data_IF_266178640918
#
_entry.id   IF_266178640918
#
_cell.length_a   1.000
_cell.length_b   1.000
_cell.length_c   1.000
_cell.angle_alpha   90.00
_cell.angle_beta   90.00
_cell.angle_gamma   90.00
#
_symmetry.space_group_name_H-M   'P 1'
#
loop_
_entity.id
_entity.type
_entity.pdbx_description
1 polymer ?
#
# COMPACT_ATOMS: atom_id res chain seq x y z
N UNK A 1 4.81 0.14 -19.65
CA UNK A 1 5.29 1.18 -18.97
C UNK A 1 6.87 1.00 -20.18
N UNK A 2 6.78 2.06 -21.07
CA UNK A 2 7.94 2.17 -21.99
C UNK A 2 9.19 2.27 -21.52
N UNK A 3 10.20 1.17 -21.80
CA UNK A 3 11.51 1.16 -20.86
C UNK A 3 12.56 2.93 -21.53
N UNK A 4 13.23 3.38 -20.33
CA UNK A 4 13.71 4.79 -21.06
C UNK A 4 14.89 4.67 -21.54
N UNK A 5 15.07 5.09 -22.20
CA UNK A 5 16.64 5.69 -23.36
C UNK A 5 17.60 6.36 -22.24
N UNK A 6 19.22 6.04 -22.47
CA UNK A 6 19.83 6.33 -21.78
C UNK A 6 19.93 7.65 -21.58
N UNK A 7 19.59 8.46 -23.17
CA UNK A 7 19.45 10.35 -23.57
C UNK A 7 17.96 10.31 -22.34
N UNK A 8 16.81 9.98 -21.73
CA UNK A 8 15.79 10.33 -21.27
C UNK A 8 16.19 9.90 -19.98
N UNK A 9 16.97 9.42 -19.25
CA UNK A 9 17.31 9.61 -17.89
C UNK A 9 17.95 10.38 -17.59
N UNK A 10 18.95 11.02 -18.50
CA UNK A 10 20.19 11.83 -18.91
C UNK A 10 19.02 13.25 -18.30
N UNK A 11 17.90 13.57 -19.30
CA UNK A 11 17.48 15.00 -19.49
C UNK A 11 16.60 15.09 -17.96
N UNK A 12 16.01 13.87 -17.87
CA UNK A 12 14.83 14.12 -16.54
C UNK A 12 16.33 14.05 -15.52
N UNK A 13 17.14 13.57 -15.15
CA UNK A 13 18.08 14.00 -14.13
C UNK A 13 18.44 15.62 -14.22
N UNK A 14 18.72 15.98 -15.53
CA UNK A 14 19.21 17.52 -15.48
C UNK A 14 17.71 18.27 -14.90
N UNK A 15 17.00 17.85 -15.24
CA UNK A 15 15.19 18.54 -15.03
C UNK A 15 15.46 18.91 -13.99
N UNK A 16 15.87 18.17 -13.47
CA UNK A 16 15.65 18.03 -11.60
C UNK A 16 16.78 18.72 -10.47
N UNK A 17 17.68 19.56 -11.99
CA UNK A 17 18.88 20.04 -11.12
C UNK A 17 19.96 19.03 -10.62
N UNK A 18 19.74 17.44 -10.80
CA UNK A 18 20.43 16.38 -9.99
C UNK A 18 21.83 16.31 -10.26
N UNK A 19 22.87 16.42 -9.86
CA UNK A 19 23.98 15.65 -9.95
C UNK A 19 24.41 14.42 -10.45
N UNK A 20 25.13 13.96 -10.99
CA UNK A 20 25.43 12.14 -11.56
C UNK A 20 25.54 11.47 -10.32
N UNK A 21 25.90 12.07 -9.37
CA UNK A 21 26.46 11.71 -7.84
C UNK A 21 25.34 11.92 -6.83
N UNK A 22 24.53 12.87 -6.72
CA UNK A 22 23.11 12.58 -6.21
C UNK A 22 22.45 11.63 -6.80
N UNK A 23 21.75 11.41 -7.85
CA UNK A 23 21.41 9.95 -8.60
C UNK A 23 21.88 9.26 -8.23
N UNK A 24 23.22 8.69 -8.46
CA UNK A 24 23.44 7.38 -7.74
C UNK A 24 23.41 7.46 -7.00
N UNK A 25 23.17 8.36 -5.38
CA UNK A 25 23.63 8.35 -3.95
C UNK A 25 22.46 7.84 -3.73
N UNK A 26 21.14 8.46 -4.01
CA UNK A 26 19.80 8.14 -4.20
C UNK A 26 19.23 6.43 -4.67
N UNK A 27 19.80 6.39 -6.25
CA UNK A 27 19.49 5.14 -6.89
C UNK A 27 20.07 3.70 -5.74
N UNK A 28 21.23 4.48 -5.11
CA UNK A 28 22.16 3.53 -4.28
C UNK A 28 23.01 2.49 -5.24
N UNK A 29 23.66 3.21 -6.31
CA UNK A 29 24.90 2.61 -7.18
C UNK A 29 25.74 3.44 -7.25
N UNK A 30 27.18 3.03 -8.18
CA UNK A 30 27.98 4.41 -8.17
C UNK A 30 27.82 5.50 -9.00
N UNK A 31 28.71 6.49 -8.81
CA UNK A 31 28.31 7.68 -9.94
C UNK A 31 28.61 7.19 -11.29
N UNK A 32 30.73 6.55 -11.41
CA UNK A 32 30.63 6.25 -12.34
C UNK A 32 29.70 5.36 -13.23
N UNK A 33 28.68 4.48 -12.76
CA UNK A 33 28.02 3.38 -13.41
C UNK A 33 27.17 4.43 -13.95
N UNK A 34 26.65 5.27 -13.64
CA UNK A 34 25.19 6.46 -14.01
C UNK A 34 25.81 7.53 -15.19
N UNK A 35 27.10 7.57 -15.40
CA UNK A 35 27.97 8.34 -16.26
C UNK A 35 27.91 7.37 -17.31
N UNK A 36 28.59 6.13 -17.41
CA UNK A 36 28.52 5.01 -18.46
C UNK A 36 27.12 4.78 -18.68
N UNK A 37 25.52 4.47 -18.01
CA UNK A 37 24.49 4.19 -18.44
C UNK A 37 24.27 5.20 -19.77
N UNK A 38 24.01 6.89 -18.54
CA UNK A 38 23.72 7.49 -19.51
C UNK A 38 24.54 8.37 -20.74
N UNK A 39 25.75 7.57 -20.95
CA UNK A 39 26.41 7.67 -22.06
C UNK A 39 25.97 6.93 -22.85
N UNK A 40 25.52 5.88 -22.69
CA UNK A 40 25.14 4.92 -23.52
C UNK A 40 26.45 3.52 -23.32
N UNK A 41 27.96 3.65 -22.80
CA UNK A 41 28.17 2.84 -23.19
C UNK A 41 28.42 1.70 -22.21
N UNK A 42 27.09 1.32 -21.17
CA UNK A 42 26.44 0.42 -20.08
C UNK A 42 24.87 0.28 -20.64
N UNK A 43 24.31 -1.26 -21.23
CA UNK A 43 23.11 -1.66 -21.17
C UNK A 43 23.13 -2.47 -19.50
N UNK A 44 21.96 -1.45 -18.71
CA UNK A 44 22.11 -1.60 -16.90
C UNK A 44 21.34 -3.00 -17.25
N UNK A 45 21.66 -4.14 -15.88
CA UNK A 45 20.43 -4.82 -15.59
C UNK A 45 18.80 -4.18 -15.05
N UNK A 46 17.94 -4.65 -15.43
CA UNK A 46 17.20 -4.38 -15.10
C UNK A 46 16.64 -3.82 -13.93
N UNK A 47 17.09 -4.42 -12.77
CA UNK A 47 16.84 -3.83 -11.27
C UNK A 47 17.75 -2.88 -10.88
N UNK A 48 18.97 -2.52 -11.47
CA UNK A 48 19.52 -0.97 -11.72
C UNK A 48 18.59 -0.18 -12.38
N UNK A 49 18.24 -0.76 -13.42
CA UNK A 49 17.62 0.45 -14.10
C UNK A 49 16.07 0.97 -12.98
N UNK A 50 15.72 -0.12 -13.02
CA UNK A 50 14.00 0.07 -11.95
C UNK A 50 15.26 1.36 -10.71
N UNK A 51 15.93 1.10 -10.04
CA UNK A 51 16.17 1.88 -9.26
C UNK A 51 16.96 3.47 -9.40
N UNK A 52 16.76 3.39 -10.63
CA UNK A 52 17.36 5.01 -11.17
C UNK A 52 16.15 5.44 -11.47
N UNK A 53 15.35 5.03 -12.25
CA UNK A 53 13.95 5.48 -12.55
C UNK A 53 13.32 5.93 -11.44
N UNK A 54 13.12 4.98 -10.00
CA UNK A 54 12.42 5.18 -8.82
C UNK A 54 13.01 6.34 -8.49
N UNK A 55 14.40 6.47 -8.41
CA UNK A 55 15.02 7.58 -7.49
C UNK A 55 15.29 9.32 -8.39
N UNK A 56 14.73 8.83 -9.79
CA UNK A 56 14.09 10.17 -10.30
C UNK A 56 12.36 10.14 -9.97
N UNK A 57 11.74 9.43 -10.41
CA UNK A 57 10.05 9.77 -9.64
C UNK A 57 9.98 10.22 -8.38
N UNK A 58 10.85 9.95 -7.34
CA UNK A 58 11.10 10.27 -5.86
C UNK A 58 11.67 11.80 -6.21
N UNK A 59 12.27 11.66 -6.83
CA UNK A 59 12.96 13.17 -7.08
C UNK A 59 11.84 14.39 -7.62
N UNK A 60 10.86 13.64 -8.39
CA UNK A 60 10.16 14.23 -9.06
C UNK A 60 8.55 14.89 -8.35
N UNK A 61 8.64 13.98 -7.55
CA UNK A 61 7.30 14.27 -6.64
C UNK A 61 6.30 13.27 -7.25
N UNK A 62 6.79 12.16 -7.94
CA UNK A 62 5.94 11.26 -8.69
C UNK A 62 5.44 10.10 -8.14
N UNK A 63 5.77 9.93 -6.95
CA UNK A 63 5.79 9.09 -5.86
C UNK A 63 3.94 9.17 -5.04
N UNK A 64 3.37 8.47 -5.80
CA UNK A 64 2.14 8.09 -5.07
C UNK A 64 2.36 7.20 -3.95
N UNK A 65 1.79 7.99 -2.96
CA UNK A 65 2.05 7.13 -1.51
C UNK A 65 0.66 6.80 -1.08
N UNK A 66 0.66 5.97 -0.30
CA UNK A 66 -0.51 5.56 0.19
C UNK A 66 -1.54 6.54 1.12
N UNK A 67 -1.60 8.11 1.30
CA UNK A 67 -1.84 9.14 1.53
C UNK A 67 -2.68 9.82 0.51
N UNK A 68 -2.38 9.33 -0.62
CA UNK A 68 -2.60 9.87 -2.10
C UNK A 68 -4.20 8.93 -2.59
N UNK A 69 -3.55 7.98 -1.83
CA UNK A 69 -4.85 7.23 -2.33
C UNK A 69 -6.10 6.43 -1.35
N UNK A 70 -5.25 6.52 -0.31
CA UNK A 70 -6.48 5.95 0.53
C UNK A 70 -7.89 7.00 0.82
N UNK A 71 -8.57 5.96 1.66
CA UNK A 71 -9.80 6.41 1.76
C UNK A 71 -9.65 6.50 2.98
N UNK A 72 -10.04 7.95 3.80
CA UNK A 72 -9.67 8.40 5.45
C UNK A 72 -11.51 8.11 6.13
N UNK A 73 -12.34 7.22 5.44
CA UNK A 73 -13.55 7.07 6.29
C UNK A 73 -13.74 5.37 6.57
N UNK A 74 -12.62 5.22 7.52
CA UNK A 74 -12.80 3.76 7.27
C UNK A 74 -14.06 3.31 8.61
N UNK A 75 -14.53 2.43 7.65
CA UNK A 75 -15.84 1.58 8.57
C UNK A 75 -15.24 0.38 9.47
N UNK A 76 -15.43 0.74 10.37
CA UNK A 76 -14.94 -0.83 11.49
C UNK A 76 -16.20 -1.05 12.49
N UNK A 77 -15.73 -2.23 13.01
CA UNK A 77 -16.41 -2.58 14.63
C UNK A 77 -15.24 -2.83 15.50
N UNK A 78 -15.73 -2.66 16.93
CA UNK A 78 -15.06 -3.17 18.30
C UNK A 78 -15.19 -4.61 18.15
N UNK A 79 -13.94 -4.93 18.76
CA UNK A 79 -13.45 -6.59 19.53
C UNK A 79 -15.02 -6.95 20.19
N UNK A 80 -15.58 -6.16 20.93
CA UNK A 80 -16.66 -6.41 21.78
C UNK A 80 -17.87 -6.34 21.17
N UNK A 81 -18.25 -6.09 19.40
CA UNK A 81 -19.27 -5.92 19.27
C UNK A 81 -19.76 -7.06 18.66
N UNK A 82 -21.24 -7.55 18.60
CA UNK A 82 -21.54 -8.66 18.07
C UNK A 82 -21.51 -8.96 16.67
N UNK A 83 -21.43 -9.89 16.38
CA UNK A 83 -21.09 -10.58 14.63
C UNK A 83 -22.46 -10.40 13.88
N UNK A 84 -23.55 -10.31 15.00
CA UNK A 84 -24.92 -9.47 14.00
C UNK A 84 -24.33 -8.02 13.64
N UNK A 85 -23.94 -7.19 14.50
CA UNK A 85 -23.27 -5.37 14.11
C UNK A 85 -22.74 -5.82 12.86
N UNK A 86 -21.92 -6.21 13.36
CA UNK A 86 -20.65 -6.73 11.73
C UNK A 86 -20.89 -6.76 10.78
N UNK A 87 -22.22 -7.95 10.71
CA UNK A 87 -22.89 -8.19 9.23
C UNK A 87 -24.43 -7.60 8.93
N UNK A 88 -24.31 -6.97 9.96
CA UNK A 88 -25.99 -5.54 9.24
C UNK A 88 -25.09 -4.49 8.82
N UNK A 89 -23.86 -3.88 9.59
CA UNK A 89 -23.03 -3.23 8.76
C UNK A 89 -22.72 -3.20 7.81
N UNK A 90 -22.00 -4.73 7.25
CA UNK A 90 -21.31 -5.23 5.76
C UNK A 90 -22.52 -4.95 5.17
N UNK A 91 -23.85 -5.54 5.53
CA UNK A 91 -24.87 -5.55 4.21
C UNK A 91 -25.45 -4.13 3.82
N UNK A 92 -25.22 -3.31 4.89
CA UNK A 92 -25.99 -1.91 4.74
C UNK A 92 -24.71 -1.07 3.69
N UNK A 93 -23.64 -1.02 3.78
CA UNK A 93 -22.71 -0.89 3.45
C UNK A 93 -21.96 -1.65 2.54
N UNK A 94 -22.41 -2.91 1.95
CA UNK A 94 -22.18 -3.28 1.14
C UNK A 94 -21.00 -3.98 0.48
N UNK A 95 -20.08 -4.22 1.67
CA UNK A 95 -18.52 -4.18 2.31
C UNK A 95 -18.79 -6.06 2.43
N UNK A 96 -17.64 -6.63 2.07
CA UNK A 96 -17.93 -8.30 2.52
C UNK A 96 -16.65 -8.52 3.23
N UNK A 97 -15.96 -7.68 3.85
CA UNK A 97 -15.05 -7.23 5.37
C UNK A 97 -15.20 -6.25 6.04
N UNK A 98 -15.01 -6.02 7.44
CA UNK A 98 -14.82 -5.15 8.07
C UNK A 98 -13.21 -5.05 8.84
N UNK A 99 -12.34 -4.20 8.71
CA UNK A 99 -11.84 -4.00 10.00
C UNK A 99 -11.64 -3.87 10.95
N UNK A 100 -11.33 -4.52 12.37
CA UNK A 100 -11.75 -4.46 13.63
C UNK A 100 -10.71 -3.24 14.54
N UNK A 101 -11.22 -2.61 14.81
CA UNK A 101 -9.99 -1.29 15.63
C UNK A 101 -10.88 -1.06 17.29
N UNK A 102 -9.89 -0.72 18.07
CA UNK A 102 -9.92 -0.72 19.28
C UNK A 102 -9.02 0.31 19.63
N UNK A 103 -9.72 1.56 19.89
CA UNK A 103 -9.10 2.99 20.49
C UNK A 103 -8.04 3.26 19.49
N UNK A 104 -8.45 3.49 18.21
CA UNK A 104 -7.91 3.63 16.67
C UNK A 104 -6.44 2.41 16.42
N UNK A 105 -6.54 1.65 17.18
CA UNK A 105 -5.59 0.58 16.90
C UNK A 105 -6.67 -0.76 15.70
N UNK A 106 -5.30 -1.37 15.05
CA UNK A 106 -6.27 -2.35 13.81
C UNK A 106 -5.64 -3.38 14.83
N UNK A 107 -6.65 -4.13 14.88
CA UNK A 107 -6.91 -5.92 15.39
C UNK A 107 -7.06 -7.03 14.91
N UNK A 108 -7.67 -6.53 13.61
CA UNK A 108 -8.04 -7.83 12.76
C UNK A 108 -8.89 -7.18 11.71
N UNK A 109 -9.48 -8.57 11.04
CA UNK A 109 -10.10 -8.09 10.02
C UNK A 109 -11.22 -8.94 10.70
N UNK A 110 -12.84 -8.86 10.51
CA UNK A 110 -13.99 -9.89 10.37
C UNK A 110 -14.67 -9.96 8.74
N UNK A 111 -14.94 -10.89 8.45
CA UNK A 111 -15.10 -11.08 6.48
C UNK A 111 -16.27 -12.32 7.10
N UNK A 112 -17.46 -11.95 5.97
CA UNK A 112 -18.15 -13.08 5.90
C UNK A 112 -17.82 -14.24 5.74
N UNK A 113 -16.30 -14.89 5.16
CA UNK A 113 -15.65 -15.86 5.30
C UNK A 113 -15.87 -16.51 6.54
N UNK A 114 -14.81 -15.70 7.51
CA UNK A 114 -14.63 -15.68 9.00
C UNK A 114 -15.84 -16.02 9.39
N UNK A 115 -17.24 -15.31 9.43
CA UNK A 115 -18.60 -15.68 10.03
C UNK A 115 -18.96 -16.75 9.94
N UNK A 116 -18.75 -17.49 8.50
CA UNK A 116 -19.50 -18.92 7.83
C UNK A 116 -18.56 -19.95 8.18
N UNK A 117 -17.39 -19.75 8.82
CA UNK A 117 -16.45 -21.04 9.05
C UNK A 117 -16.77 -21.58 10.16
N UNK A 118 -17.28 -20.34 11.57
CA UNK A 118 -18.14 -20.82 12.77
C UNK A 118 -19.09 -21.95 12.36
N UNK A 119 -18.61 -23.17 12.62
CA UNK A 119 -19.22 -24.55 12.34
C UNK A 119 -19.67 -24.57 13.72
N UNK A 120 -20.70 -24.15 14.34
CA UNK A 120 -21.73 -24.78 15.28
C UNK A 120 -22.67 -23.21 16.43
N UNK A 121 -23.83 -23.85 16.22
CA UNK A 121 -24.79 -22.65 17.36
C UNK A 121 -25.31 -21.15 16.81
N UNK A 122 -26.18 -20.19 17.12
CA UNK A 122 -25.52 -19.19 16.43
C UNK A 122 -24.99 -18.30 16.72
N UNK A 123 -24.16 -17.95 15.89
CA UNK A 123 -23.03 -16.89 16.38
C UNK A 123 -22.96 -15.56 16.28
N UNK A 124 -24.41 -15.12 15.84
CA UNK A 124 -24.33 -13.99 15.75
C UNK A 124 -24.26 -13.01 17.00
N UNK A 125 -24.23 -13.46 18.05
CA UNK A 125 -24.13 -12.64 19.49
C UNK A 125 -22.76 -13.32 20.40
N UNK A 126 -21.85 -13.84 19.52
CA UNK A 126 -20.71 -13.82 20.18
C UNK A 126 -19.93 -12.55 19.59
N UNK A 127 -18.83 -12.34 20.41
CA UNK A 127 -17.93 -10.99 19.99
C UNK A 127 -17.26 -10.84 18.83
N UNK A 128 -17.12 -10.12 18.25
CA UNK A 128 -16.23 -10.25 16.58
C UNK A 128 -14.69 -10.77 17.09
N UNK A 129 -14.43 -10.50 18.37
CA UNK A 129 -13.24 -10.73 18.55
C UNK A 129 -12.83 -12.46 18.63
N UNK A 130 -14.05 -13.28 18.71
CA UNK A 130 -13.82 -14.38 18.76
C UNK A 130 -13.90 -15.13 17.13
N UNK A 131 -14.32 -14.19 16.67
CA UNK A 131 -14.61 -14.46 15.06
C UNK A 131 -13.65 -14.75 13.89
N UNK A 132 -13.53 -12.79 14.40
CA UNK A 132 -11.92 -12.61 13.61
C UNK A 132 -10.75 -13.07 13.58
N UNK A 133 -10.16 -12.68 12.11
CA UNK A 133 -8.82 -12.78 12.05
C UNK A 133 -7.60 -12.10 12.48
N UNK A 134 -6.55 -12.21 13.31
CA UNK A 134 -5.73 -11.41 13.91
C UNK A 134 -4.76 -11.07 12.45
N UNK A 135 -4.90 -11.48 11.22
CA UNK A 135 -4.21 -11.32 9.78
C UNK A 135 -4.31 -9.99 9.85
N UNK A 136 -3.33 -8.54 10.26
CA UNK A 136 -3.41 -7.34 9.77
C UNK A 136 -2.03 -7.17 9.02
N UNK A 137 -2.44 -6.68 7.97
CA UNK A 137 -1.72 -5.98 7.05
C UNK A 137 -1.70 -4.57 6.80
N UNK A 138 -0.88 -3.99 7.52
CA UNK A 138 -1.07 -2.22 7.35
C UNK A 138 0.24 -1.78 7.34
N UNK A 139 -0.02 -0.28 6.89
CA UNK A 139 1.18 0.44 6.02
C UNK A 139 1.25 1.68 6.48
N UNK A 140 2.51 2.47 7.17
CA UNK A 140 2.90 3.68 7.15
C UNK A 140 2.01 4.91 5.95
N UNK A 141 1.64 6.55 5.92
CA UNK A 141 1.11 6.90 5.35
C UNK A 141 1.88 7.39 4.43
N UNK A 142 3.23 7.23 4.49
CA UNK A 142 4.49 7.71 3.16
C UNK A 142 4.84 6.39 2.26
N UNK A 143 4.24 4.72 3.19
CA UNK A 143 4.49 3.90 1.73
C UNK A 143 4.20 4.23 0.48
N UNK A 144 4.93 3.90 -0.30
CA UNK A 144 4.56 3.60 -1.92
C UNK A 144 3.55 2.93 -2.25
N UNK A 145 2.95 3.41 -3.51
CA UNK A 145 1.83 2.47 -4.29
C UNK A 145 2.01 1.34 -4.43
N UNK A 146 3.38 1.11 -4.96
CA UNK A 146 4.08 -0.41 -5.55
C UNK A 146 3.79 -1.61 -4.23
N UNK A 147 4.62 -0.77 -3.25
CA UNK A 147 4.48 -1.45 -1.67
C UNK A 147 2.93 -1.79 -1.52
N UNK A 148 2.07 -0.86 -1.59
CA UNK A 148 0.72 -0.96 -1.43
C UNK A 148 0.35 -2.61 -2.19
N UNK A 149 0.23 -1.96 -3.62
CA UNK A 149 0.02 -2.96 -4.10
C UNK A 149 0.35 -4.27 -4.18
N UNK A 150 1.61 -4.33 -3.80
CA UNK A 150 2.43 -6.01 -3.15
C UNK A 150 1.80 -6.28 -2.27
N UNK A 151 1.15 -5.88 -1.56
CA UNK A 151 0.47 -5.78 -0.19
C UNK A 151 -1.32 -6.40 -0.52
N UNK A 152 -1.85 -5.75 -1.33
CA UNK A 152 -2.91 -6.04 -1.81
C UNK A 152 -2.98 -7.43 -2.82
N UNK A 153 -2.01 -7.92 -3.24
CA UNK A 153 -1.76 -9.19 -4.10
C UNK A 153 -2.02 -10.48 -2.98
N UNK A 154 -2.23 -10.32 -1.86
CA UNK A 154 -2.83 -11.46 -1.14
C UNK A 154 -3.60 -10.68 -0.09
N UNK A 155 -3.86 -9.90 0.33
CA UNK A 155 -5.28 -9.10 1.06
C UNK A 155 -5.99 -8.31 0.10
N UNK A 156 -7.32 -8.53 0.50
CA UNK A 156 -8.61 -7.55 0.06
C UNK A 156 -8.53 -6.25 0.13
N UNK A 157 -7.88 -5.72 1.63
CA UNK A 157 -7.43 -4.49 1.79
C UNK A 157 -6.29 -4.44 2.97
N UNK A 158 -5.85 -3.06 2.63
CA UNK A 158 -4.49 -2.70 3.61
C UNK A 158 -5.19 -1.82 4.40
N UNK A 159 -5.04 -1.77 5.45
CA UNK A 159 -5.17 -0.88 6.69
C UNK A 159 -3.53 0.17 6.98
N UNK A 160 -3.72 2.04 6.26
CA UNK A 160 -3.05 3.19 6.82
C UNK A 160 -3.06 3.39 8.24
N UNK A 161 -1.76 3.31 8.56
CA UNK A 161 -1.82 3.91 10.16
C UNK A 161 -0.83 5.36 10.09
N UNK A 162 -0.66 5.52 11.00
CA UNK A 162 0.12 6.69 11.80
C UNK A 162 0.77 6.68 12.73
N UNK A 163 1.70 6.33 13.66
CA UNK A 163 1.66 6.05 15.04
C UNK A 163 1.24 5.51 15.92
N UNK A 164 0.73 3.96 14.90
CA UNK A 164 -0.20 2.85 15.43
C UNK A 164 -1.83 3.15 15.60
N UNK A 165 -1.90 4.30 15.03
CA UNK A 165 -3.50 4.75 14.67
C UNK A 165 -4.24 4.30 13.46
N UNK A 166 -5.23 3.75 13.50
CA UNK A 166 -5.56 3.40 11.69
C UNK A 166 -5.84 5.19 11.49
N UNK A 167 -5.92 5.29 9.99
CA UNK A 167 -5.99 6.94 9.68
C UNK A 167 -6.56 6.46 8.08
N UNK A 168 -6.43 5.45 7.90
CA UNK A 168 -7.22 5.27 6.40
C UNK A 168 -7.12 3.24 6.36
N UNK A 169 -8.00 2.94 5.30
CA UNK A 169 -7.61 2.10 4.31
C UNK A 169 -7.84 2.12 2.99
N UNK A 170 -7.20 1.17 1.85
CA UNK A 170 -6.71 1.08 0.55
C UNK A 170 -7.03 -0.03 0.56
N UNK A 171 -7.83 -0.58 -0.81
CA UNK A 171 -8.68 -1.39 -1.34
C UNK A 171 -7.91 -1.24 -3.36
N UNK A 172 -8.11 -2.44 -4.00
CA UNK A 172 -7.86 -2.15 -5.40
C UNK A 172 -8.73 -1.52 -5.87
N UNK A 173 -9.78 -0.95 -5.26
CA UNK A 173 -10.56 -0.09 -6.15
C UNK A 173 -9.99 1.25 -5.81
N UNK A 174 -9.41 1.62 -5.22
CA UNK A 174 -9.04 2.75 -4.64
C UNK A 174 -7.81 2.85 -5.22
N UNK A 175 -6.85 1.92 -5.79
CA UNK A 175 -5.66 2.39 -6.70
C UNK A 175 -6.15 2.12 -7.98
N UNK A 176 -7.21 1.61 -8.46
CA UNK A 176 -7.91 1.63 -9.89
C UNK A 176 -8.30 3.12 -10.05
N UNK A 177 -9.05 3.94 -9.08
CA UNK A 177 -9.96 5.35 -9.24
C UNK A 177 -8.44 6.29 -9.29
N UNK A 178 -7.18 6.10 -8.93
CA UNK A 178 -6.11 6.90 -9.09
C UNK A 178 -5.62 6.48 -9.84
N UNK A 179 -5.47 5.51 -11.25
CA UNK A 179 -4.70 4.92 -12.42
C UNK A 179 -5.24 5.75 -13.74
#
# INVERSE_FOLDING_TARGET
MELPTPNDLRERRKSLELTQSKLADMAGVSQPLIARIEGGDVDPRLSTLRRIVEALDEAEGRIVRAEDVMNTNVRSVAPDDSVREARDLMLDAGFSQLPVIENGMPLGFISNSDIRHVQEGDVTQRPVSEVMSEGLTTVELDTTLDEVSSGLDHNSAILVVEGGETVGIITDADIAAHI
#
